data_IF_362545687152
#
_entry.id   IF_362545687152
#
_cell.length_a   1.000
_cell.length_b   1.000
_cell.length_c   1.000
_cell.angle_alpha   90.00
_cell.angle_beta   90.00
_cell.angle_gamma   90.00
#
_symmetry.space_group_name_H-M   'P 1'
#
loop_
_entity.id
_entity.type
_entity.pdbx_description
1 polymer ?
#
# COMPACT_ATOMS: atom_id res chain seq x y z
N UNK A 1 -2.94 -9.80 12.87
CA UNK A 1 -2.83 -8.49 12.53
C UNK A 1 -3.07 -8.78 11.60
N UNK A 2 -3.59 -7.63 10.49
CA UNK A 2 -3.79 -7.40 9.51
C UNK A 2 -2.15 -6.58 8.85
N UNK A 3 -1.73 -7.19 7.81
CA UNK A 3 -0.91 -6.01 7.11
C UNK A 3 -1.62 -5.48 5.69
N UNK A 4 -1.35 -4.27 5.41
CA UNK A 4 -1.69 -4.01 4.28
C UNK A 4 -0.37 -3.12 3.38
N UNK A 5 -0.28 -3.21 2.07
CA UNK A 5 0.73 -2.51 1.83
C UNK A 5 0.55 -1.70 0.25
N UNK A 6 0.87 -0.51 0.31
CA UNK A 6 0.69 -0.07 -1.19
C UNK A 6 2.13 -0.13 -2.19
N UNK A 7 2.01 -0.19 -2.97
CA UNK A 7 3.57 -0.40 -3.89
C UNK A 7 3.43 -0.12 -5.31
N UNK A 8 4.29 0.49 -6.20
CA UNK A 8 4.38 0.70 -7.09
C UNK A 8 4.78 -0.71 -7.97
N UNK A 9 3.73 -1.19 -9.12
CA UNK A 9 4.11 -2.02 -9.71
C UNK A 9 5.79 -2.63 -10.13
N UNK A 10 6.12 -1.89 -10.83
CA UNK A 10 7.60 -1.74 -11.61
C UNK A 10 8.38 -1.62 -10.17
N UNK A 11 9.32 -2.01 -9.29
CA UNK A 11 10.29 -1.27 -8.31
C UNK A 11 11.10 -1.13 -9.35
N UNK A 12 11.36 -0.67 -10.19
CA UNK A 12 12.90 -0.73 -10.83
C UNK A 12 13.29 0.96 -10.97
N UNK A 13 11.79 1.66 -10.70
CA UNK A 13 12.57 3.05 -11.16
C UNK A 13 12.88 3.83 -9.52
N UNK A 14 13.88 4.82 -10.06
CA UNK A 14 14.19 5.51 -8.88
C UNK A 14 13.32 6.33 -7.74
N UNK A 15 11.84 6.25 -8.87
CA UNK A 15 10.78 6.88 -7.70
C UNK A 15 9.78 6.09 -7.34
N UNK A 16 9.69 4.70 -7.50
CA UNK A 16 9.13 3.58 -6.88
C UNK A 16 9.02 3.72 -5.52
N UNK A 17 7.85 3.69 -4.64
CA UNK A 17 7.82 3.21 -3.05
C UNK A 17 6.94 1.81 -2.72
N UNK A 18 7.16 1.74 -1.59
CA UNK A 18 6.49 0.54 -1.20
C UNK A 18 6.04 1.29 0.27
N UNK A 19 4.87 1.55 0.50
CA UNK A 19 4.64 1.46 2.04
C UNK A 19 3.55 0.66 2.53
N UNK A 20 3.96 0.15 3.93
CA UNK A 20 3.62 -1.07 4.72
C UNK A 20 3.22 -0.67 6.07
N UNK A 21 1.93 -1.17 6.61
CA UNK A 21 1.67 -0.93 7.56
C UNK A 21 0.30 -1.98 8.17
N UNK A 22 0.32 -2.30 9.56
CA UNK A 22 0.01 -3.14 9.96
C UNK A 22 -1.64 -2.89 11.06
N UNK A 23 -2.59 -3.12 11.11
CA UNK A 23 -3.92 -2.92 11.50
C UNK A 23 -4.59 -3.85 11.79
N UNK A 24 -5.78 -3.89 12.66
CA UNK A 24 -6.30 -4.58 13.97
C UNK A 24 -7.09 -4.98 12.97
N UNK A 25 -7.78 -4.92 11.93
CA UNK A 25 -8.91 -5.25 10.77
C UNK A 25 -8.56 -5.30 9.36
N UNK A 26 -9.36 -5.81 8.81
CA UNK A 26 -8.74 -5.68 7.47
C UNK A 26 -9.39 -4.35 6.74
N UNK A 27 -10.55 -3.72 7.50
CA UNK A 27 -11.32 -3.10 6.99
C UNK A 27 -10.46 -1.50 7.33
N UNK A 28 -9.56 -1.26 8.00
CA UNK A 28 -8.56 -0.45 8.72
C UNK A 28 -7.22 -0.28 7.26
N UNK A 29 -7.16 -1.61 7.51
CA UNK A 29 -6.10 -1.55 6.46
C UNK A 29 -6.51 -0.96 4.65
N UNK A 30 -7.80 -1.62 4.37
CA UNK A 30 -8.77 -1.28 3.33
C UNK A 30 -8.48 0.50 2.96
N UNK A 31 -9.02 0.81 4.06
CA UNK A 31 -9.47 2.49 4.02
C UNK A 31 -7.78 3.35 4.60
N UNK A 32 -7.00 2.83 4.86
CA UNK A 32 -5.83 3.25 4.77
C UNK A 32 -4.55 3.05 3.34
N UNK A 33 -5.24 2.23 2.63
CA UNK A 33 -4.57 2.01 1.33
C UNK A 33 -5.11 2.56 0.06
N UNK A 34 -6.27 2.72 0.47
CA UNK A 34 -7.16 3.59 -0.81
C UNK A 34 -6.75 4.89 -0.39
N UNK A 35 -6.93 5.46 0.65
CA UNK A 35 -6.76 6.88 1.25
C UNK A 35 -4.94 7.79 0.46
N UNK A 36 -4.01 6.48 0.84
CA UNK A 36 -2.84 6.41 0.78
C UNK A 36 -2.49 6.78 -0.64
N UNK A 37 -3.38 5.66 -1.72
CA UNK A 37 -3.35 6.11 -3.24
C UNK A 37 -3.69 6.82 -4.07
N UNK A 38 -4.87 7.52 -3.13
CA UNK A 38 -5.70 8.56 -3.87
C UNK A 38 -4.53 9.87 -3.61
N UNK A 39 -4.24 9.77 -2.59
CA UNK A 39 -2.73 11.15 -2.25
C UNK A 39 -1.76 10.88 -3.43
N UNK A 40 -1.49 9.69 -3.72
CA UNK A 40 -0.27 9.31 -4.22
C UNK A 40 -0.67 9.99 -5.96
N UNK A 41 -1.68 9.14 -6.55
CA UNK A 41 -2.24 9.82 -7.65
C UNK A 41 -2.76 11.28 -7.79
N UNK A 42 -3.06 12.11 -6.59
CA UNK A 42 -3.28 13.31 -6.74
C UNK A 42 -2.07 14.46 -6.95
N UNK A 43 -1.19 13.51 -6.31
CA UNK A 43 0.49 14.26 -6.54
C UNK A 43 0.62 14.10 -7.60
N UNK A 44 0.58 13.21 -8.41
CA UNK A 44 1.33 13.04 -9.53
C UNK A 44 2.22 12.34 -10.02
N UNK A 45 3.01 11.91 -9.09
CA UNK A 45 4.28 11.71 -8.69
C UNK A 45 4.51 10.16 -9.67
N UNK A 46 3.56 9.51 -9.57
CA UNK A 46 3.47 8.10 -9.98
C UNK A 46 2.05 7.86 -10.87
N UNK A 47 1.53 8.62 -11.72
CA UNK A 47 0.70 9.05 -12.50
C UNK A 47 1.00 7.85 -13.92
N UNK A 48 2.05 7.23 -14.11
CA UNK A 48 1.92 6.43 -15.01
C UNK A 48 2.64 5.41 -14.99
N UNK A 49 2.38 5.16 -13.34
CA UNK A 49 2.82 3.69 -12.60
C UNK A 49 1.25 3.23 -12.41
N UNK A 50 1.29 2.09 -12.24
CA UNK A 50 0.46 1.02 -11.61
C UNK A 50 0.69 0.87 -9.95
N UNK A 51 -0.20 1.22 -9.63
CA UNK A 51 -0.04 0.81 -7.61
C UNK A 51 -0.96 -0.68 -7.08
N UNK A 52 -0.15 -1.04 -6.90
CA UNK A 52 -0.30 -2.74 -6.30
C UNK A 52 -0.99 -2.32 -4.83
N UNK A 53 -2.23 -2.46 -4.21
CA UNK A 53 -2.50 -2.64 -3.18
C UNK A 53 -2.83 -4.15 -2.91
N UNK A 54 -1.91 -4.97 -1.67
CA UNK A 54 -1.75 -6.10 -0.71
C UNK A 54 -2.60 -6.15 0.06
N UNK A 55 -3.29 -7.04 0.99
CA UNK A 55 -4.22 -7.01 2.22
C UNK A 55 -3.54 -8.39 2.70
N UNK A 56 -3.03 -8.59 3.54
CA UNK A 56 -2.49 -10.10 4.08
C UNK A 56 -2.79 -10.30 5.82
N UNK A 57 -3.26 -11.34 6.30
CA UNK A 57 -2.72 -11.83 7.88
C UNK A 57 -2.03 -12.21 7.87
N UNK A 58 -1.58 -11.54 8.70
CA UNK A 58 0.03 -12.14 9.95
C UNK A 58 -0.04 -12.65 11.40
N UNK A 59 0.30 -13.66 11.26
CA UNK A 59 0.37 -14.11 12.51
C UNK A 59 1.58 -13.77 13.20
N UNK A 60 1.61 -12.98 14.40
CA UNK A 60 2.36 -12.26 15.48
C UNK A 60 3.02 -13.30 16.19
N UNK A 61 3.42 -13.93 16.72
CA UNK A 61 4.04 -14.22 18.14
C UNK A 61 4.12 -15.85 17.89
N UNK A 62 4.23 -16.57 17.59
CA UNK A 62 4.02 -18.03 17.82
C UNK A 62 5.26 -18.51 18.94
#
# INVERSE_FOLDING_TARGET
MWVSEVKTKQGRKPASFHHRKSFRTLEEGLDWARDLAMRIMENGYYKDEELVMNHYEESIGA
#
